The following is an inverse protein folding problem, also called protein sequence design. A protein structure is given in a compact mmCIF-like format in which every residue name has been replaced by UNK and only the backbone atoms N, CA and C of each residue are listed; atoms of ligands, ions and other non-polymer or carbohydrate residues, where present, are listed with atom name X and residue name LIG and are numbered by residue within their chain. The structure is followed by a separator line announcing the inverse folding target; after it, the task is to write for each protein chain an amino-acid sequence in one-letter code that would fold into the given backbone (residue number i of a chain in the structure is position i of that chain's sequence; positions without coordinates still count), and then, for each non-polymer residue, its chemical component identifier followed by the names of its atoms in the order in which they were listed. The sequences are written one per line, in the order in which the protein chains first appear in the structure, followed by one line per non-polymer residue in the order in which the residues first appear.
data_IF_812351745217
#
_entry.id   IF_812351745217
#
_cell.length_a   1.000
_cell.length_b   1.000
_cell.length_c   1.000
_cell.angle_alpha   90.00
_cell.angle_beta   90.00
_cell.angle_gamma   90.00
#
_symmetry.space_group_name_H-M   'P 1'
#
loop_
_entity.id
_entity.type
_entity.pdbx_description
1 polymer ?
#
# COMPACT_ATOMS: atom_id res chain seq x y z
N UNK A 1 -50.19 -61.15 3.53
CA UNK A 1 -50.74 -59.43 3.25
C UNK A 1 -50.76 -58.86 4.51
N UNK A 2 -49.25 -58.07 4.52
CA UNK A 2 -49.01 -57.66 5.91
C UNK A 2 -47.38 -56.64 5.39
N UNK A 3 -46.64 -56.60 4.19
CA UNK A 3 -45.77 -55.73 4.06
C UNK A 3 -45.94 -54.20 3.92
N UNK A 4 -47.44 -53.58 3.62
CA UNK A 4 -48.20 -52.62 3.39
C UNK A 4 -47.97 -51.79 4.86
N UNK A 5 -48.20 -52.11 5.73
CA UNK A 5 -48.01 -51.60 7.42
C UNK A 5 -46.84 -50.90 7.80
N UNK A 6 -46.07 -52.14 7.43
CA UNK A 6 -44.77 -51.71 8.14
C UNK A 6 -43.50 -51.18 7.34
N UNK A 7 -44.03 -50.74 5.98
CA UNK A 7 -43.29 -50.12 5.18
C UNK A 7 -43.88 -48.68 5.56
N UNK A 8 -45.71 -48.62 6.09
CA UNK A 8 -45.82 -46.65 6.05
C UNK A 8 -45.26 -46.68 7.45
N UNK A 9 -45.23 -47.17 8.32
CA UNK A 9 -44.61 -47.10 10.00
C UNK A 9 -43.47 -46.85 10.00
N UNK A 10 -42.34 -47.24 9.02
CA UNK A 10 -40.85 -47.13 8.72
C UNK A 10 -40.63 -45.50 8.17
N UNK A 11 -41.84 -45.21 6.80
CA UNK A 11 -41.60 -44.36 6.14
C UNK A 11 -42.14 -42.99 6.82
N UNK A 12 -42.67 -43.23 7.49
CA UNK A 12 -43.80 -42.26 8.27
C UNK A 12 -42.85 -41.15 9.03
N UNK A 13 -42.09 -41.43 9.78
CA UNK A 13 -41.24 -40.45 10.58
C UNK A 13 -40.31 -39.21 9.68
N UNK A 14 -39.74 -40.28 8.27
CA UNK A 14 -39.03 -39.59 7.42
C UNK A 14 -40.11 -38.36 7.30
N UNK A 15 -41.00 -38.76 5.96
CA UNK A 15 -42.25 -37.92 6.00
C UNK A 15 -42.68 -37.07 6.55
N UNK A 16 -43.15 -36.97 8.36
CA UNK A 16 -43.05 -36.35 8.90
C UNK A 16 -42.06 -35.33 9.35
N UNK A 17 -40.50 -35.52 9.11
CA UNK A 17 -39.66 -34.67 9.10
C UNK A 17 -39.53 -33.67 8.34
N UNK A 18 -39.59 -34.11 6.99
CA UNK A 18 -39.60 -33.20 5.28
C UNK A 18 -40.66 -32.20 5.71
N UNK A 19 -41.49 -33.02 5.96
CA UNK A 19 -42.48 -31.54 6.26
C UNK A 19 -42.32 -30.67 7.27
N UNK A 20 -42.03 -30.98 8.30
CA UNK A 20 -41.61 -30.05 9.41
C UNK A 20 -39.96 -29.01 9.10
N UNK A 21 -39.39 -29.86 8.57
CA UNK A 21 -37.77 -29.22 7.94
C UNK A 21 -38.31 -28.40 6.66
N UNK A 22 -39.00 -28.47 6.16
CA UNK A 22 -39.80 -27.81 4.97
C UNK A 22 -40.36 -26.61 5.50
N UNK A 23 -41.82 -26.97 6.17
CA UNK A 23 -42.31 -26.11 6.90
C UNK A 23 -41.25 -25.04 7.68
N UNK A 24 -40.71 -25.10 8.62
CA UNK A 24 -39.70 -24.62 8.88
C UNK A 24 -38.64 -23.80 8.61
N UNK A 25 -38.07 -24.04 7.50
CA UNK A 25 -37.17 -23.25 6.54
C UNK A 25 -38.47 -22.39 5.55
N UNK A 26 -39.36 -22.61 5.64
CA UNK A 26 -40.52 -21.82 5.03
C UNK A 26 -40.89 -20.64 5.51
N UNK A 27 -41.30 -21.00 6.85
CA UNK A 27 -42.04 -20.22 7.74
C UNK A 27 -40.43 -18.89 8.02
N UNK A 28 -39.45 -19.42 8.37
CA UNK A 28 -37.58 -18.91 8.30
C UNK A 28 -37.72 -18.02 7.27
N UNK A 29 -38.23 -18.64 6.00
CA UNK A 29 -38.03 -17.57 5.20
C UNK A 29 -38.87 -16.51 4.63
N UNK A 30 -40.27 -16.77 5.18
CA UNK A 30 -41.08 -15.83 5.30
C UNK A 30 -41.18 -14.71 6.49
N UNK A 31 -40.64 -15.05 7.63
CA UNK A 31 -40.34 -14.46 8.60
C UNK A 31 -39.03 -13.23 8.40
N UNK A 32 -37.91 -13.99 7.90
CA UNK A 32 -36.55 -13.12 7.44
C UNK A 32 -37.70 -12.38 5.71
N UNK A 33 -37.90 -12.42 5.32
CA UNK A 33 -38.54 -12.03 3.95
C UNK A 33 -40.04 -11.15 4.23
N UNK A 34 -40.52 -11.04 4.94
CA UNK A 34 -41.86 -10.06 5.35
C UNK A 34 -41.67 -9.06 6.14
N UNK A 35 -40.48 -8.96 7.22
CA UNK A 35 -40.02 -7.68 8.02
C UNK A 35 -39.24 -6.40 7.23
N UNK A 36 -38.87 -6.80 6.17
CA UNK A 36 -37.80 -5.66 5.39
C UNK A 36 -38.03 -5.87 4.21
N UNK A 37 -38.61 -5.35 2.92
CA UNK A 37 -38.87 -5.20 1.31
C UNK A 37 -37.69 -4.58 1.22
N UNK A 38 -37.29 -3.23 1.72
CA UNK A 38 -36.55 -2.38 1.47
C UNK A 38 -34.78 -2.71 2.16
N UNK A 39 -34.06 -3.48 2.05
CA UNK A 39 -33.07 -3.83 2.08
C UNK A 39 -31.47 -3.43 1.61
N UNK A 40 -31.17 -2.37 1.73
CA UNK A 40 -29.14 -1.77 1.78
C UNK A 40 -28.90 -3.60 1.81
N UNK A 41 -27.78 -3.16 1.72
CA UNK A 41 -26.88 -4.32 0.74
C UNK A 41 -26.34 -5.08 2.07
N UNK A 42 -25.72 -4.45 3.43
CA UNK A 42 -25.13 -5.04 4.52
C UNK A 42 -26.83 -5.45 5.50
N UNK A 43 -28.10 -5.97 5.34
CA UNK A 43 -28.65 -7.06 6.18
C UNK A 43 -29.05 -7.71 5.44
N UNK A 44 -28.73 -7.96 4.06
CA UNK A 44 -28.63 -9.30 3.38
C UNK A 44 -27.43 -10.47 3.92
N UNK A 45 -26.19 -10.55 4.32
CA UNK A 45 -25.35 -11.13 4.74
C UNK A 45 -25.73 -12.01 6.09
N UNK A 46 -26.15 -11.42 6.62
CA UNK A 46 -26.78 -11.91 7.71
C UNK A 46 -27.72 -13.16 7.85
N UNK A 47 -28.82 -12.49 6.94
CA UNK A 47 -30.25 -13.21 6.59
C UNK A 47 -29.26 -14.31 5.56
N UNK A 48 -28.95 -14.73 4.34
CA UNK A 48 -28.14 -15.37 4.26
C UNK A 48 -27.23 -16.87 4.93
N UNK A 49 -26.57 -16.15 5.61
CA UNK A 49 -26.42 -16.73 6.59
C UNK A 49 -26.76 -17.32 7.65
N UNK A 50 -28.05 -17.15 7.87
CA UNK A 50 -28.81 -17.46 8.84
C UNK A 50 -29.56 -18.61 8.12
N UNK A 51 -29.97 -18.55 6.72
CA UNK A 51 -30.85 -19.54 5.75
C UNK A 51 -29.85 -20.89 5.33
N UNK A 52 -28.41 -20.36 5.39
CA UNK A 52 -26.97 -21.31 5.07
C UNK A 52 -27.10 -22.29 6.64
N UNK A 53 -27.36 -21.45 7.81
CA UNK A 53 -27.05 -22.26 8.87
C UNK A 53 -28.31 -23.47 9.21
N UNK A 54 -29.86 -22.66 8.43
CA UNK A 54 -30.92 -23.29 9.03
C UNK A 54 -30.70 -24.55 8.06
N UNK A 55 -30.25 -24.73 6.54
CA UNK A 55 -30.42 -25.35 5.37
C UNK A 55 -29.37 -26.42 6.31
N UNK A 56 -28.40 -26.57 6.84
CA UNK A 56 -27.72 -27.53 7.60
C UNK A 56 -28.23 -27.95 8.06
N UNK A 57 -28.94 -27.68 9.42
CA UNK A 57 -29.38 -27.95 10.42
C UNK A 57 -30.50 -29.07 9.91
N UNK A 58 -31.57 -28.39 8.89
CA UNK A 58 -32.56 -29.25 8.04
C UNK A 58 -32.12 -30.62 7.26
N UNK A 59 -30.57 -30.17 6.99
CA UNK A 59 -30.20 -31.83 6.03
C UNK A 59 -29.61 -32.72 7.17
N UNK A 60 -29.25 -32.09 8.55
CA UNK A 60 -28.84 -33.23 9.97
C UNK A 60 -30.02 -33.58 10.16
N UNK A 61 -30.68 -32.75 10.61
CA UNK A 61 -32.35 -33.12 10.90
C UNK A 61 -33.08 -34.26 9.81
N UNK A 62 -33.54 -33.88 8.94
CA UNK A 62 -33.26 -35.58 8.24
C UNK A 62 -32.84 -36.83 8.11
N UNK A 63 -31.68 -36.61 8.00
CA UNK A 63 -30.82 -37.85 8.52
C UNK A 63 -31.06 -38.29 9.36
N UNK A 64 -31.28 -37.29 10.48
CA UNK A 64 -31.59 -38.54 11.66
C UNK A 64 -32.83 -39.30 11.53
N UNK A 65 -33.46 -38.81 10.56
CA UNK A 65 -35.02 -39.44 10.37
C UNK A 65 -35.17 -40.83 9.22
N UNK A 66 -33.94 -40.78 8.55
CA UNK A 66 -33.77 -42.06 7.85
C UNK A 66 -34.16 -43.36 8.40
N UNK A 67 -35.02 -43.97 7.87
CA UNK A 67 -35.00 -45.50 7.91
C UNK A 67 -33.44 -46.26 7.89
N UNK A 68 -32.97 -46.70 8.21
CA UNK A 68 -31.30 -47.17 8.23
C UNK A 68 -30.98 -47.39 9.59
N UNK A 69 -30.26 -47.94 9.88
CA UNK A 69 -29.53 -48.72 10.69
C UNK A 69 -28.53 -47.22 11.26
N UNK A 70 -28.30 -47.50 12.60
CA UNK A 70 -27.67 -46.32 13.32
C UNK A 70 -26.60 -46.25 13.02
N UNK A 71 -25.65 -47.17 12.66
CA UNK A 71 -24.36 -47.49 12.47
C UNK A 71 -24.09 -46.69 11.12
N UNK A 72 -25.48 -46.61 9.80
CA UNK A 72 -24.91 -46.15 8.21
C UNK A 72 -25.52 -44.62 8.87
N UNK A 73 -26.49 -44.38 9.45
CA UNK A 73 -26.75 -42.93 10.44
C UNK A 73 -25.68 -42.08 10.49
N UNK A 74 -24.85 -42.85 11.65
CA UNK A 74 -23.37 -41.98 12.00
C UNK A 74 -22.14 -42.27 10.85
N UNK A 75 -22.00 -43.19 9.43
CA UNK A 75 -21.74 -43.11 8.97
C UNK A 75 -21.68 -41.98 7.94
N UNK A 76 -23.01 -41.51 7.79
CA UNK A 76 -23.39 -40.25 6.60
C UNK A 76 -23.12 -39.19 7.27
N UNK A 77 -23.44 -39.05 8.66
CA UNK A 77 -23.59 -37.85 9.40
C UNK A 77 -22.13 -37.67 9.74
N UNK A 78 -20.88 -38.47 9.53
CA UNK A 78 -19.94 -38.53 9.67
C UNK A 78 -19.80 -38.14 8.64
N UNK A 79 -19.66 -38.50 7.57
CA UNK A 79 -19.24 -38.26 6.26
C UNK A 79 -19.80 -36.42 5.77
N UNK A 80 -21.31 -36.42 5.96
CA UNK A 80 -21.20 -35.04 5.82
C UNK A 80 -20.58 -34.28 6.86
N UNK A 81 -20.26 -34.32 8.31
CA UNK A 81 -19.37 -33.88 8.61
C UNK A 81 -17.76 -33.13 8.33
N UNK A 82 -17.17 -34.45 8.02
CA UNK A 82 -16.24 -34.48 7.03
C UNK A 82 -15.91 -33.39 5.68
N UNK A 83 -17.03 -33.33 5.05
CA UNK A 83 -17.42 -33.08 4.00
C UNK A 83 -17.34 -31.34 3.92
N UNK A 84 -18.64 -30.89 4.86
CA UNK A 84 -18.67 -29.71 5.54
C UNK A 84 -17.63 -29.12 5.84
N UNK A 85 -16.98 -30.01 7.11
CA UNK A 85 -15.79 -29.04 7.73
C UNK A 85 -14.50 -28.82 6.76
N UNK A 86 -14.00 -29.80 5.56
CA UNK A 86 -13.80 -29.98 4.61
C UNK A 86 -13.50 -28.63 3.59
N UNK A 87 -14.47 -28.44 3.12
CA UNK A 87 -15.17 -27.25 2.51
C UNK A 87 -15.05 -26.05 2.95
N UNK A 88 -15.16 -25.56 4.45
CA UNK A 88 -14.70 -24.72 5.46
C UNK A 88 -13.71 -23.89 5.31
N UNK A 89 -12.76 -25.23 5.28
CA UNK A 89 -11.58 -25.22 6.18
C UNK A 89 -10.39 -24.68 4.39
N UNK A 90 -10.86 -25.47 3.40
CA UNK A 90 -10.60 -25.33 1.50
C UNK A 90 -11.14 -23.88 1.59
N UNK A 91 -12.33 -23.31 2.08
CA UNK A 91 -12.92 -22.38 1.48
C UNK A 91 -12.03 -21.12 2.17
N UNK A 92 -11.64 -21.27 3.79
CA UNK A 92 -11.21 -19.58 4.52
C UNK A 92 -9.53 -19.93 4.10
N UNK A 93 -9.12 -20.76 3.52
CA UNK A 93 -7.46 -20.49 3.38
C UNK A 93 -6.96 -19.76 2.78
N UNK A 94 -7.37 -19.03 1.75
CA UNK A 94 -6.97 -17.33 1.39
C UNK A 94 -7.07 -16.48 2.16
N UNK A 95 -8.27 -16.61 2.75
CA UNK A 95 -8.24 -15.33 3.66
C UNK A 95 -7.00 -15.89 5.51
N UNK A 96 -7.05 -16.95 5.45
CA UNK A 96 -6.36 -17.54 6.34
C UNK A 96 -4.61 -16.94 5.90
N UNK A 97 -4.57 -17.05 4.79
CA UNK A 97 -3.06 -16.94 4.30
C UNK A 97 -2.56 -15.59 4.12
N UNK A 98 -3.79 -14.71 3.59
CA UNK A 98 -3.30 -13.41 3.96
C UNK A 98 -3.36 -12.47 5.24
N UNK A 99 -3.81 -13.15 6.11
CA UNK A 99 -3.70 -13.03 7.50
C UNK A 99 -2.05 -13.14 8.07
N UNK A 100 -1.98 -14.26 7.98
CA UNK A 100 -0.60 -14.63 8.42
C UNK A 100 0.40 -13.87 7.57
N UNK A 101 0.07 -13.72 6.19
CA UNK A 101 1.37 -12.91 5.32
C UNK A 101 1.37 -11.80 6.01
N UNK A 102 0.51 -11.01 6.49
CA UNK A 102 -0.15 -9.19 7.37
C UNK A 102 0.83 -9.39 8.39
N UNK A 103 0.61 -10.77 9.07
CA UNK A 103 1.28 -10.89 10.60
C UNK A 103 2.94 -11.16 10.45
N UNK A 104 3.40 -11.74 9.22
CA UNK A 104 4.79 -11.81 8.62
C UNK A 104 5.70 -10.46 8.46
N UNK A 105 5.06 -9.79 7.63
CA UNK A 105 5.14 -8.54 7.18
C UNK A 105 5.25 -7.64 8.38
N UNK A 106 4.38 -7.71 9.48
CA UNK A 106 4.25 -6.48 10.62
C UNK A 106 5.46 -7.35 11.73
N UNK A 107 5.92 -8.53 11.40
CA UNK A 107 6.74 -8.92 12.27
C UNK A 107 8.43 -8.68 12.03
N UNK A 108 8.49 -8.99 10.48
CA UNK A 108 10.02 -9.16 9.79
C UNK A 108 10.13 -7.38 9.09
N UNK A 109 8.95 -6.65 9.19
CA UNK A 109 9.12 -5.61 8.61
C UNK A 109 10.34 -4.99 7.67
N UNK A 110 9.90 -5.65 6.40
CA UNK A 110 10.79 -5.83 5.54
C UNK A 110 10.67 -4.21 4.88
N UNK A 111 9.57 -3.30 4.92
CA UNK A 111 9.17 -2.30 4.78
C UNK A 111 8.07 -1.57 5.95
N UNK A 112 8.07 -0.15 5.37
CA UNK A 112 6.97 0.34 6.55
C UNK A 112 6.28 1.39 5.74
N UNK A 113 5.24 1.76 6.50
CA UNK A 113 4.25 2.63 6.23
C UNK A 113 5.11 3.87 5.79
N UNK A 114 4.85 4.64 4.64
CA UNK A 114 5.89 5.52 4.01
C UNK A 114 6.86 5.12 3.61
N UNK A 115 7.64 4.25 3.37
CA UNK A 115 8.70 3.77 2.44
C UNK A 115 8.36 3.57 1.08
N UNK A 116 8.67 4.20 0.08
CA UNK A 116 8.65 3.99 -1.28
C UNK A 116 9.28 2.40 -1.64
N UNK A 117 8.12 1.53 -2.64
CA UNK A 117 7.87 0.84 -2.97
C UNK A 117 8.05 0.16 -4.30
N UNK A 118 8.45 -1.03 -4.59
CA UNK A 118 8.25 -1.43 -6.03
C UNK A 118 7.73 -2.99 -5.92
N UNK A 119 6.24 -3.50 -6.21
CA UNK A 119 6.27 -4.80 -7.00
C UNK A 119 5.25 -4.78 -7.84
N UNK A 120 5.56 -5.75 -8.79
CA UNK A 120 4.47 -6.70 -9.57
C UNK A 120 4.77 -5.42 -10.52
N UNK A 121 5.84 -4.49 -10.93
CA UNK A 121 5.82 -3.41 -12.05
C UNK A 121 5.21 -2.10 -11.49
N UNK A 122 4.33 -2.36 -10.38
CA UNK A 122 3.81 -0.69 -9.70
C UNK A 122 4.57 0.01 -9.21
N UNK A 123 4.99 0.80 -8.80
CA UNK A 123 5.97 1.65 -7.62
C UNK A 123 5.58 2.80 -7.03
N UNK A 124 4.93 3.04 -5.78
CA UNK A 124 4.35 3.62 -5.02
C UNK A 124 5.16 4.07 -3.73
N UNK A 125 4.43 4.55 -2.67
CA UNK A 125 4.62 4.56 -1.34
C UNK A 125 3.62 3.90 -0.76
N UNK A 126 3.87 3.00 0.48
CA UNK A 126 2.80 2.49 1.14
C UNK A 126 2.50 3.13 2.16
N UNK A 127 0.71 3.37 1.70
CA UNK A 127 -0.28 3.80 2.12
C UNK A 127 -0.63 3.54 3.82
N UNK A 128 -1.17 2.10 3.68
CA UNK A 128 -1.91 1.55 4.55
C UNK A 128 -1.05 0.48 5.00
N UNK A 129 -1.42 -0.30 5.96
CA UNK A 129 -0.90 -1.89 5.97
C UNK A 129 -2.52 -2.67 6.98
N UNK A 130 -3.40 -2.79 6.16
CA UNK A 130 -4.21 -3.44 6.60
C UNK A 130 -4.48 -5.21 6.93
N UNK A 131 -5.27 -5.51 7.32
CA UNK A 131 -5.35 -7.37 7.71
C UNK A 131 -4.55 -8.21 6.93
N UNK A 132 -5.56 -7.94 5.59
CA UNK A 132 -5.75 -8.83 4.72
C UNK A 132 -4.74 -8.24 3.12
N UNK A 133 -4.76 -6.96 2.96
CA UNK A 133 -3.81 -6.28 1.78
C UNK A 133 -3.24 -5.00 2.63
N UNK A 134 -2.20 -4.79 2.02
CA UNK A 134 -1.90 -3.57 1.77
C UNK A 134 -1.44 -2.16 0.92
N UNK A 135 -1.75 -1.19 0.98
CA UNK A 135 -2.30 -0.40 -0.14
C UNK A 135 -1.16 0.64 -0.45
N UNK A 136 -0.87 0.72 -1.33
CA UNK A 136 0.71 1.41 -1.86
C UNK A 136 -0.40 2.24 -3.19
N UNK A 137 0.29 4.05 -2.77
CA UNK A 137 -0.33 5.18 -3.45
C UNK A 137 0.95 5.02 -4.68
N UNK A 138 -0.02 5.24 -5.50
CA UNK A 138 1.22 5.33 -6.90
C UNK A 138 1.36 7.24 -6.71
N UNK A 139 2.69 7.53 -7.79
CA UNK A 139 2.86 8.83 -8.62
C UNK A 139 1.57 9.55 -8.56
N UNK A 140 0.55 8.60 -9.69
CA UNK A 140 -0.09 9.37 -10.20
C UNK A 140 -1.36 9.52 -9.14
N UNK A 141 -1.60 9.67 -7.83
CA UNK A 141 -2.26 9.42 -6.68
C UNK A 141 -3.45 8.39 -6.36
N UNK A 142 -3.12 7.07 -7.38
CA UNK A 142 -4.03 6.26 -7.45
C UNK A 142 -3.30 5.08 -6.09
N UNK A 143 -4.67 4.67 -5.60
CA UNK A 143 -4.27 3.22 -4.45
C UNK A 143 -4.59 2.04 -4.90
N UNK A 144 -3.48 1.32 -4.60
CA UNK A 144 -3.59 0.20 -5.04
C UNK A 144 -3.33 -0.59 -4.01
N UNK A 145 -4.67 -1.70 -3.99
CA UNK A 145 -4.63 -2.88 -2.53
C UNK A 145 -3.87 -3.80 -3.12
N UNK A 146 -2.19 -4.15 -2.34
CA UNK A 146 -2.20 -5.57 -2.79
C UNK A 146 -2.73 -7.07 -1.95
N UNK A 147 -2.69 -8.28 -2.01
CA UNK A 147 -3.29 -9.08 -0.83
C UNK A 147 -1.81 -8.97 -0.19
N UNK A 148 -1.43 -9.26 0.77
CA UNK A 148 -0.24 -9.31 1.94
C UNK A 148 0.02 -10.81 1.28
N UNK A 149 -0.26 -11.67 1.02
CA UNK A 149 -0.04 -12.82 0.48
C UNK A 149 0.69 -12.50 -0.72
N UNK A 150 0.74 -11.72 -1.96
CA UNK A 150 1.21 -10.90 -2.80
C UNK A 150 2.76 -10.65 -2.31
N UNK A 151 2.85 -9.77 -1.62
CA UNK A 151 3.89 -9.17 -1.14
C UNK A 151 4.96 -9.77 -0.50
N UNK A 152 4.25 -10.63 0.22
CA UNK A 152 4.92 -12.07 0.74
C UNK A 152 5.89 -12.57 -0.49
N UNK A 153 4.78 -13.33 -1.41
CA UNK A 153 5.50 -14.43 -1.88
C UNK A 153 6.23 -13.67 -3.33
N UNK A 154 6.13 -12.41 -3.69
CA UNK A 154 6.89 -11.73 -4.71
C UNK A 154 7.87 -11.21 -3.82
N UNK A 155 8.94 -11.31 -5.56
CA UNK A 155 10.47 -9.88 -4.97
C UNK A 155 9.97 -8.40 -5.17
N UNK A 156 10.04 -8.10 -3.97
CA UNK A 156 9.60 -6.50 -3.54
C UNK A 156 11.10 -6.00 -3.31
N UNK A 157 11.09 -4.11 -4.06
CA UNK A 157 12.01 -3.48 -3.67
C UNK A 157 11.94 -2.34 -2.75
N UNK A 158 12.51 -1.93 -1.69
CA UNK A 158 12.30 -1.50 -0.91
C UNK A 158 13.14 -0.40 -0.91
N UNK A 159 12.89 1.25 -1.02
CA UNK A 159 13.87 2.44 -0.74
C UNK A 159 13.33 3.19 0.59
N UNK A 160 14.49 3.02 1.23
CA UNK A 160 14.07 3.06 2.79
C UNK A 160 14.53 4.84 3.07
N UNK A 161 13.63 5.49 3.67
CA UNK A 161 13.63 6.95 4.17
C UNK A 161 15.41 7.14 4.41
N UNK A 162 15.86 6.10 4.94
CA UNK A 162 17.55 6.26 5.38
C UNK A 162 18.64 6.76 4.32
N UNK A 163 17.90 6.86 2.81
CA UNK A 163 18.39 7.52 1.96
C UNK A 163 18.09 6.54 0.53
N UNK A 164 18.62 7.18 -0.41
CA UNK A 164 18.41 6.44 -1.79
C UNK A 164 19.63 7.09 -2.75
N UNK A 165 20.29 5.70 -3.79
CA UNK A 165 21.07 6.13 -4.64
C UNK A 165 20.15 6.84 -5.90
N UNK A 166 20.35 8.15 -6.26
CA UNK A 166 19.44 8.61 -7.24
C UNK A 166 20.75 8.73 -8.72
N UNK A 167 20.37 8.15 -9.83
CA UNK A 167 21.09 8.26 -11.06
C UNK A 167 20.32 8.66 -12.39
N UNK A 168 21.73 9.30 -12.88
CA UNK A 168 21.03 9.75 -14.28
C UNK A 168 22.18 9.03 -15.18
N UNK A 169 21.87 8.69 -16.60
CA UNK A 169 22.56 7.77 -17.30
C UNK A 169 22.39 8.70 -19.05
N UNK A 170 23.86 9.19 -19.10
CA UNK A 170 23.82 9.80 -20.57
C UNK A 170 24.73 9.67 -21.33
N UNK A 171 24.29 9.46 -22.27
CA UNK A 171 25.75 9.08 -23.52
C UNK A 171 26.60 10.42 -23.92
N UNK A 172 27.61 10.41 -24.40
CA UNK A 172 28.43 11.21 -24.76
C UNK A 172 29.64 10.95 -25.87
N UNK A 173 29.61 11.56 -27.11
CA UNK A 173 30.85 10.69 -27.87
C UNK A 173 32.05 11.00 -27.61
N UNK A 174 33.02 10.28 -28.14
CA UNK A 174 34.19 9.74 -28.11
C UNK A 174 35.44 10.68 -28.09
N UNK A 175 35.05 12.55 -28.45
CA UNK A 175 35.69 13.08 -28.43
C UNK A 175 36.51 14.41 -27.29
N UNK A 176 35.44 13.83 -26.82
CA UNK A 176 35.44 14.46 -25.08
C UNK A 176 36.25 12.96 -24.21
N UNK A 177 37.26 13.64 -23.77
CA UNK A 177 37.91 12.88 -23.05
C UNK A 177 37.26 12.36 -21.15
N UNK A 178 37.36 11.38 -20.91
CA UNK A 178 36.82 11.09 -19.50
C UNK A 178 36.82 11.84 -18.13
N UNK A 179 37.67 12.37 -17.72
CA UNK A 179 38.15 12.62 -16.83
C UNK A 179 37.70 14.38 -16.75
N UNK A 180 37.03 15.03 -17.97
CA UNK A 180 36.70 16.08 -18.03
C UNK A 180 35.41 16.37 -17.76
N UNK A 181 34.81 14.77 -18.32
CA UNK A 181 33.42 15.00 -18.39
C UNK A 181 32.62 14.61 -16.54
N UNK A 182 33.66 13.32 -16.47
CA UNK A 182 33.76 13.12 -14.65
C UNK A 182 33.70 14.33 -13.67
N UNK A 183 34.25 15.14 -14.16
CA UNK A 183 34.62 16.31 -13.25
C UNK A 183 33.30 17.57 -13.24
N UNK A 184 32.65 17.23 -14.52
CA UNK A 184 31.30 18.14 -14.54
C UNK A 184 30.33 17.34 -13.80
N UNK A 185 30.00 16.18 -14.26
CA UNK A 185 28.82 15.23 -13.18
C UNK A 185 28.90 15.80 -12.04
N UNK A 186 30.47 15.07 -11.53
CA UNK A 186 30.42 15.26 -10.09
C UNK A 186 29.68 16.54 -9.33
N UNK A 187 30.49 17.77 -10.45
CA UNK A 187 29.92 19.14 -10.19
C UNK A 187 29.04 19.34 -9.63
N UNK A 188 28.17 18.86 -10.95
CA UNK A 188 26.30 18.41 -11.49
C UNK A 188 25.76 18.08 -9.66
N UNK A 189 26.32 16.91 -9.20
CA UNK A 189 25.99 16.16 -8.43
C UNK A 189 25.86 17.08 -7.05
N UNK A 190 26.76 17.69 -6.53
CA UNK A 190 26.97 18.36 -5.54
C UNK A 190 26.59 19.57 -5.49
N UNK A 191 25.85 20.45 -6.66
CA UNK A 191 25.26 21.21 -6.75
C UNK A 191 23.37 20.46 -6.28
N UNK A 192 23.11 18.99 -6.43
CA UNK A 192 22.10 18.71 -6.15
C UNK A 192 22.32 18.70 -4.66
N UNK A 193 23.25 18.70 -4.01
CA UNK A 193 23.24 18.30 -2.92
C UNK A 193 23.15 16.55 -2.17
N UNK A 194 23.95 16.13 -3.34
CA UNK A 194 24.03 14.80 -2.85
C UNK A 194 25.07 14.27 -2.54
N UNK A 195 24.90 13.38 -1.68
CA UNK A 195 26.58 12.85 -1.05
C UNK A 195 26.98 11.85 -1.53
N UNK A 196 28.22 11.29 -1.27
CA UNK A 196 29.06 10.13 -2.12
C UNK A 196 29.20 9.87 -3.46
N UNK A 197 28.91 11.05 -4.03
CA UNK A 197 28.40 11.40 -5.87
C UNK A 197 29.93 10.67 -6.90
N UNK A 198 29.29 9.79 -7.25
CA UNK A 198 30.27 8.74 -8.08
C UNK A 198 30.04 8.81 -9.70
N UNK A 199 30.78 8.65 -10.18
CA UNK A 199 30.37 8.52 -12.26
C UNK A 199 30.90 7.26 -12.20
N UNK A 200 30.43 6.66 -13.39
CA UNK A 200 30.84 5.39 -13.84
C UNK A 200 30.86 5.70 -15.54
N UNK A 201 31.36 4.26 -15.84
CA UNK A 201 31.45 4.66 -17.28
C UNK A 201 30.79 2.95 -17.65
N UNK A 202 29.52 3.08 -18.24
CA UNK A 202 28.75 2.02 -18.00
C UNK A 202 28.90 1.23 -19.57
N UNK A 203 28.77 1.57 -20.11
CA UNK A 203 29.39 0.95 -21.83
C UNK A 203 29.98 1.56 -23.12
N UNK A 204 30.81 1.23 -23.17
CA UNK A 204 31.62 1.70 -24.58
C UNK A 204 30.93 1.50 -25.69
N UNK A 205 30.05 2.35 -26.30
CA UNK A 205 29.00 1.87 -27.52
C UNK A 205 30.00 2.25 -28.96
N UNK A 206 28.60 2.28 -30.35
CA UNK A 206 29.70 2.28 -31.55
C UNK A 206 30.57 4.24 -31.64
N UNK A 207 29.26 4.49 -31.33
CA UNK A 207 29.14 6.23 -31.09
C UNK A 207 29.79 7.04 -30.09
N UNK A 208 29.27 6.31 -28.93
CA UNK A 208 28.99 7.76 -27.80
C UNK A 208 29.86 6.35 -26.40
N UNK A 209 29.92 7.39 -25.60
CA UNK A 209 30.71 6.24 -24.00
C UNK A 209 29.68 6.64 -23.47
N UNK A 210 28.66 5.63 -22.61
CA UNK A 210 27.47 5.71 -21.77
C UNK A 210 28.04 5.86 -20.31
N UNK A 211 28.01 7.08 -19.68
CA UNK A 211 27.89 7.71 -18.12
C UNK A 211 26.81 7.55 -17.27
N UNK A 212 26.94 7.03 -16.28
CA UNK A 212 26.20 7.20 -14.99
C UNK A 212 26.71 7.95 -14.11
N UNK A 213 25.90 9.17 -13.74
CA UNK A 213 26.37 9.83 -12.12
C UNK A 213 25.15 9.27 -11.62
N UNK A 214 26.00 9.00 -9.81
CA UNK A 214 24.82 8.60 -8.95
C UNK A 214 25.39 9.50 -7.98
N UNK A 215 24.74 9.39 -6.49
CA UNK A 215 24.76 9.89 -5.54
C UNK A 215 24.10 9.84 -4.55
N UNK A 216 23.83 9.36 -3.05
CA UNK A 216 23.39 9.40 -2.62
C UNK A 216 22.42 10.69 -2.44
N UNK A 217 21.36 10.51 -1.52
CA UNK A 217 20.21 11.11 -1.72
C UNK A 217 20.11 11.14 -0.01
N UNK A 218 19.84 11.93 0.86
CA UNK A 218 19.46 11.59 2.20
C UNK A 218 18.00 11.82 2.30
N UNK A 219 17.25 12.94 1.93
CA UNK A 219 15.71 13.31 1.86
C UNK A 219 15.52 12.55 0.83
N UNK A 220 14.78 11.12 0.94
CA UNK A 220 13.94 10.11 0.04
C UNK A 220 12.50 11.03 -0.34
N UNK A 221 11.90 11.86 0.62
CA UNK A 221 11.01 12.36 0.16
C UNK A 221 10.56 13.16 -0.91
N UNK A 222 11.46 14.19 -1.19
CA UNK A 222 12.39 14.58 -2.25
C UNK A 222 12.59 13.92 -3.71
N UNK A 223 12.73 12.72 -3.45
CA UNK A 223 13.44 11.80 -4.92
C UNK A 223 12.81 12.18 -6.29
N UNK A 224 11.85 12.46 -6.25
CA UNK A 224 11.47 12.98 -7.75
C UNK A 224 12.07 14.55 -8.20
N UNK A 225 12.00 15.21 -7.63
CA UNK A 225 12.45 16.73 -7.57
C UNK A 225 13.80 16.24 -7.99
N UNK A 226 14.15 15.83 -6.90
CA UNK A 226 16.47 15.69 -6.74
C UNK A 226 16.03 15.01 -8.32
N UNK A 227 15.27 13.85 -8.60
CA UNK A 227 16.14 13.36 -9.98
C UNK A 227 15.94 14.44 -10.95
N UNK A 228 14.45 15.03 -11.02
CA UNK A 228 14.67 16.25 -12.01
C UNK A 228 15.81 17.03 -11.89
N UNK A 229 15.81 17.35 -10.80
CA UNK A 229 16.97 18.57 -10.56
C UNK A 229 18.44 18.12 -10.99
N UNK A 230 18.89 16.57 -10.81
CA UNK A 230 19.87 16.29 -11.04
C UNK A 230 19.58 15.99 -12.73
N UNK A 231 18.86 15.45 -13.06
CA UNK A 231 18.78 16.41 -14.78
C UNK A 231 19.07 17.26 -15.33
N UNK A 232 18.59 18.25 -14.26
CA UNK A 232 18.91 19.76 -15.29
C UNK A 232 20.22 20.22 -14.67
N UNK A 233 21.01 19.98 -13.29
CA UNK A 233 21.87 20.46 -13.66
C UNK A 233 23.19 19.56 -14.00
N UNK A 234 23.29 18.61 -14.62
CA UNK A 234 23.69 17.86 -15.55
C UNK A 234 23.78 18.56 -16.67
N UNK A 235 22.97 19.06 -17.32
CA UNK A 235 22.73 19.63 -18.16
C UNK A 235 23.41 20.54 -18.85
N UNK A 236 22.76 21.81 -17.43
CA UNK A 236 23.56 22.70 -17.51
C UNK A 236 24.88 23.08 -17.01
N UNK A 237 25.59 22.23 -16.35
CA UNK A 237 26.91 21.82 -15.99
C UNK A 237 28.15 21.35 -17.40
N UNK A 238 27.63 20.51 -18.16
CA UNK A 238 27.27 20.57 -19.88
C UNK A 238 27.83 21.30 -20.78
N UNK A 239 26.77 22.01 -21.05
CA UNK A 239 26.30 23.14 -21.76
C UNK A 239 26.94 24.44 -21.48
N UNK A 240 27.25 24.42 -19.70
CA UNK A 240 28.53 25.38 -19.74
C UNK A 240 29.49 24.98 -19.84
N UNK A 241 29.90 24.29 -19.73
CA UNK A 241 31.37 23.30 -20.48
C UNK A 241 31.81 23.23 -21.26
N UNK A 242 30.80 23.76 -22.67
CA UNK A 242 31.04 23.36 -23.63
C UNK A 242 30.59 22.32 -24.45
N UNK A 243 30.59 20.92 -23.43
CA UNK A 243 30.13 19.32 -23.75
C UNK A 243 28.96 19.82 -24.37
N UNK A 244 28.88 19.25 -25.46
CA UNK A 244 27.66 18.83 -26.41
C UNK A 244 27.23 17.85 -26.07
N UNK A 245 25.69 17.75 -25.69
CA UNK A 245 24.93 16.39 -25.56
C UNK A 245 24.26 15.58 -27.12
N UNK A 246 25.02 15.05 -27.50
CA UNK A 246 24.28 14.92 -28.84
C UNK A 246 23.47 13.26 -29.15
N UNK A 247 22.49 12.79 -29.47
CA UNK A 247 21.93 11.68 -29.48
C UNK A 247 23.02 11.01 -30.04
N UNK A 248 23.57 9.88 -30.00
CA UNK A 248 24.14 8.47 -30.72
C UNK A 248 23.94 9.02 -32.82
N UNK A 249 22.20 8.96 -32.78
CA UNK A 249 21.74 8.54 -33.90
C UNK A 249 21.28 10.04 -34.69
N UNK A 250 22.07 11.08 -34.54
CA UNK A 250 21.98 12.50 -34.72
C UNK A 250 23.66 12.08 -36.04
N UNK A 251 23.43 12.83 -37.36
CA UNK A 251 24.14 13.28 -37.98
C UNK A 251 24.00 14.52 -38.68
N UNK A 252 24.69 15.53 -37.79
CA UNK A 252 24.70 16.98 -38.37
C UNK A 252 25.70 17.65 -39.49
N UNK A 253 25.43 17.61 -40.45
CA UNK A 253 26.12 17.93 -41.59
C UNK A 253 25.97 19.66 -41.77
N UNK A 254 26.72 20.50 -40.87
CA UNK A 254 26.10 21.83 -40.92
C UNK A 254 27.25 22.66 -42.08
N UNK A 255 26.73 22.93 -43.25
CA UNK A 255 28.24 23.66 -44.30
C UNK A 255 27.91 25.20 -42.76
N UNK A 256 29.52 25.55 -42.86
CA UNK A 256 29.28 26.69 -41.85
C UNK A 256 30.13 27.71 -43.07
N UNK A 257 29.45 28.85 -42.94
CA UNK A 257 30.38 30.10 -43.69
C UNK A 257 31.79 30.26 -43.41
N UNK A 258 32.88 30.55 -43.69
CA UNK A 258 34.37 31.26 -42.97
C UNK A 258 34.12 31.94 -42.07
N UNK A 259 34.31 32.16 -40.77
CA UNK A 259 34.18 33.03 -39.53
C UNK A 259 33.01 33.13 -38.74
N UNK A 260 32.09 32.55 -39.18
CA UNK A 260 30.67 32.26 -38.31
C UNK A 260 30.82 31.29 -36.62
N UNK A 261 30.60 32.57 -35.63
CA UNK A 261 30.67 31.63 -33.97
C UNK A 261 29.41 31.50 -33.60
N UNK A 262 28.61 30.68 -33.61
CA UNK A 262 27.59 30.19 -33.09
C UNK A 262 27.57 29.67 -31.59
N UNK A 263 27.38 30.92 -30.44
CA UNK A 263 27.49 30.67 -29.12
C UNK A 263 25.82 31.22 -29.15
N UNK A 264 25.24 30.21 -28.94
CA UNK A 264 24.10 30.49 -27.76
C UNK A 264 23.86 31.45 -26.72
N UNK A 265 23.10 32.75 -26.82
CA UNK A 265 23.19 33.90 -25.88
C UNK A 265 21.82 33.00 -24.77
N UNK A 266 22.53 33.17 -23.59
CA UNK A 266 22.38 33.26 -22.75
C UNK A 266 21.20 33.69 -21.96
N UNK A 267 19.99 33.67 -21.91
CA UNK A 267 18.96 34.43 -21.17
C UNK A 267 19.52 35.09 -19.52
N UNK A 268 19.10 36.41 -19.83
CA UNK A 268 19.38 37.21 -18.35
C UNK A 268 18.27 36.71 -17.14
N UNK A 269 19.29 35.82 -16.27
CA UNK A 269 18.72 35.67 -15.01
C UNK A 269 17.56 36.66 -14.48
N UNK A 270 15.91 36.89 -14.84
CA UNK A 270 15.17 37.34 -13.92
C UNK A 270 15.34 36.55 -12.69
N UNK A 271 15.68 37.87 -11.65
CA UNK A 271 15.62 37.34 -10.34
C UNK A 271 14.60 36.90 -9.86
N UNK A 272 14.25 35.72 -9.95
CA UNK A 272 13.27 34.52 -9.03
C UNK A 272 13.13 34.73 -7.74
N UNK A 273 11.46 35.76 -7.80
CA UNK A 273 11.49 35.96 -6.52
C UNK A 273 10.91 34.74 -5.24
N UNK A 274 11.65 34.48 -4.17
CA UNK A 274 11.40 33.12 -3.28
C UNK A 274 10.44 32.24 -3.60
N UNK A 275 11.02 31.55 -4.30
CA UNK A 275 10.26 30.37 -3.91
C UNK A 275 9.77 29.34 -3.02
N UNK A 276 9.74 30.15 -1.80
CA UNK A 276 8.92 29.70 -0.64
C UNK A 276 7.34 29.81 -0.90
N UNK A 277 6.91 28.52 -0.92
CA UNK A 277 5.31 28.02 -0.65
C UNK A 277 4.54 27.65 -1.75
N UNK A 278 5.44 26.56 -3.13
CA UNK A 278 4.44 25.77 -3.44
C UNK A 278 5.37 24.42 -3.95
N UNK A 279 5.59 23.67 -2.96
CA UNK A 279 5.80 22.30 -3.22
C UNK A 279 4.58 21.80 -4.31
N UNK A 280 4.70 20.90 -5.13
CA UNK A 280 3.93 19.69 -5.53
C UNK A 280 3.78 18.64 -4.81
N UNK A 281 4.57 18.51 -4.17
CA UNK A 281 4.36 17.48 -2.86
C UNK A 281 3.64 17.77 -1.82
N UNK A 282 3.54 18.88 -1.34
CA UNK A 282 2.29 19.14 -0.23
C UNK A 282 1.22 19.23 -0.87
N UNK A 283 0.66 19.17 -2.41
CA UNK A 283 -0.50 19.08 -3.20
C UNK A 283 -0.50 17.60 -3.12
N UNK A 284 0.17 16.88 -3.31
CA UNK A 284 0.16 15.19 -4.15
C UNK A 284 0.04 14.43 -2.61
N UNK A 285 0.86 14.75 -1.71
CA UNK A 285 0.59 13.95 -0.34
C UNK A 285 -0.07 14.53 1.12
N UNK A 286 -0.33 15.42 0.87
CA UNK A 286 -1.66 16.00 2.02
C UNK A 286 -1.83 14.97 2.82
N UNK A 287 -2.38 13.60 2.32
CA UNK A 287 -3.03 12.90 3.40
C UNK A 287 -1.84 11.94 4.21
N UNK A 288 -0.85 11.65 3.43
CA UNK A 288 0.31 10.42 3.32
C UNK A 288 1.24 11.65 4.92
N UNK A 289 1.41 12.98 4.40
CA UNK A 289 2.21 13.84 5.41
C UNK A 289 1.29 13.55 6.99
N UNK A 290 0.20 14.11 6.96
CA UNK A 290 -1.07 14.09 8.25
C UNK A 290 -0.70 12.53 9.30
N UNK A 291 -0.67 11.83 8.20
CA UNK A 291 -0.72 10.12 8.96
C UNK A 291 0.51 9.98 9.62
N UNK A 292 2.02 10.20 8.89
CA UNK A 292 3.32 10.71 8.96
C UNK A 292 3.54 11.42 10.38
N UNK A 293 2.64 12.69 10.38
CA UNK A 293 3.24 13.46 11.65
C UNK A 293 2.35 12.72 12.98
N UNK A 294 1.07 12.26 12.54
CA UNK A 294 0.21 11.24 13.62
C UNK A 294 0.85 10.03 14.03
N UNK A 295 1.90 9.77 12.98
CA UNK A 295 2.45 8.71 13.67
C UNK A 295 3.95 8.56 14.46
N UNK A 296 4.44 9.82 13.60
CA UNK A 296 5.65 10.30 15.07
C UNK A 296 5.28 11.09 16.29
N UNK A 297 4.13 11.47 16.05
CA UNK A 297 3.33 12.05 17.89
C UNK A 297 3.45 11.02 18.67
N UNK A 298 2.87 9.82 17.89
CA UNK A 298 2.19 8.90 18.54
C UNK A 298 3.85 7.91 19.14
N UNK A 299 5.08 7.91 18.32
CA UNK A 299 5.86 7.52 18.34
C UNK A 299 7.07 8.26 19.90
N UNK A 300 6.50 9.36 19.75
CA UNK A 300 7.14 10.58 20.67
C UNK A 300 6.39 9.77 21.90
N UNK A 301 5.37 10.28 22.25
CA UNK A 301 4.61 10.06 23.36
C UNK A 301 4.86 8.62 23.88
N UNK A 302 4.89 7.60 23.30
CA UNK A 302 5.22 6.35 23.67
C UNK A 302 6.25 5.90 24.18
N UNK A 303 7.63 6.80 23.76
CA UNK A 303 8.91 6.96 24.24
C UNK A 303 9.17 8.09 25.43
N UNK A 304 7.83 8.86 25.78
CA UNK A 304 7.88 9.85 26.68
C UNK A 304 6.92 8.95 27.73
N UNK A 305 6.25 8.11 27.59
CA UNK A 305 5.63 6.88 28.50
C UNK A 305 6.83 5.73 29.19
N UNK A 306 7.32 5.58 27.92
CA UNK A 306 8.51 4.68 28.31
C UNK A 306 9.69 5.24 29.71
N UNK A 307 9.97 6.70 29.32
CA UNK A 307 10.98 7.28 30.32
C UNK A 307 10.28 8.05 31.86
N UNK A 308 8.61 7.83 31.28
CA UNK A 308 8.41 8.79 33.15
C UNK A 308 8.05 7.19 33.50
N UNK A 309 8.17 6.10 32.67
CA UNK A 309 7.43 4.44 33.72
C UNK A 309 8.33 4.32 34.12
N UNK A 310 10.28 4.33 33.30
CA UNK A 310 11.71 4.39 33.82
C UNK A 310 11.55 5.45 35.70
N UNK A 311 11.39 6.76 35.56
CA UNK A 311 11.70 7.49 36.36
C UNK A 311 10.59 6.94 37.53
N UNK A 312 9.84 6.59 37.08
CA UNK A 312 8.94 6.33 38.43
C UNK A 312 9.06 5.23 39.27
N UNK A 313 9.90 4.30 38.56
CA UNK A 313 11.00 3.04 39.47
C UNK A 313 11.81 3.68 40.50
N UNK A 314 12.66 4.83 40.43
CA UNK A 314 13.81 5.26 41.17
C UNK A 314 13.21 6.61 41.73
N UNK A 315 11.84 7.18 42.00
CA UNK A 315 11.82 8.23 42.35
C UNK A 315 11.12 8.20 43.77
N UNK A 316 11.08 9.22 44.56
CA UNK A 316 10.45 9.93 46.04
C UNK A 316 9.13 9.83 45.87
N UNK A 317 8.36 9.83 47.12
CA UNK A 317 7.29 9.98 47.16
C UNK A 317 6.50 11.17 46.75
N UNK A 318 7.01 12.14 46.73
CA UNK A 318 6.59 13.61 46.34
C UNK A 318 6.96 13.79 44.90
N UNK A 319 7.82 13.96 44.47
CA UNK A 319 8.07 13.06 42.72
C UNK A 319 7.40 12.12 42.05
N UNK A 320 6.60 11.13 42.64
CA UNK A 320 5.56 9.87 42.18
C UNK A 320 4.31 10.62 41.72
N UNK A 321 3.82 11.68 42.68
CA UNK A 321 2.62 12.28 42.43
C UNK A 321 2.98 12.86 41.16
N UNK A 322 3.74 14.02 41.06
CA UNK A 322 3.95 14.97 39.83
C UNK A 322 4.33 13.76 38.52
N UNK A 323 4.90 12.69 38.54
CA UNK A 323 4.84 11.83 37.21
C UNK A 323 4.34 11.38 36.99
N UNK A 324 3.04 10.67 38.14
CA UNK A 324 2.21 9.88 37.98
C UNK A 324 0.72 10.81 37.09
N UNK A 325 1.01 11.96 37.54
CA UNK A 325 -0.02 13.03 36.71
C UNK A 325 0.10 13.23 35.27
N UNK A 326 2.14 13.44 35.15
CA UNK A 326 2.09 13.87 33.42
C UNK A 326 1.92 12.35 32.78
N UNK A 327 2.05 11.33 33.27
CA UNK A 327 2.02 9.88 32.60
C UNK A 327 0.53 9.69 32.61
N UNK A 328 -0.54 9.85 33.25
CA UNK A 328 -2.28 10.24 33.04
C UNK A 328 -2.34 11.34 31.74
N UNK A 329 -1.93 12.26 32.05
CA UNK A 329 -1.90 13.45 30.83
C UNK A 329 -1.35 13.00 29.55
N UNK A 330 0.05 12.15 29.41
CA UNK A 330 0.53 11.46 27.96
C UNK A 330 -0.38 10.15 27.77
N UNK A 331 -0.88 9.15 28.49
CA UNK A 331 -1.81 8.19 28.20
C UNK A 331 -2.93 8.78 27.55
N UNK A 332 -3.90 9.68 27.85
CA UNK A 332 -4.71 10.99 27.66
C UNK A 332 -4.88 11.15 26.22
N UNK A 333 -3.47 11.33 26.26
CA UNK A 333 -3.46 12.06 24.41
C UNK A 333 -2.94 11.29 23.63
N UNK A 334 -2.66 9.95 23.99
CA UNK A 334 -2.24 8.35 23.28
C UNK A 334 -3.39 8.00 22.73
N UNK A 335 -4.24 8.05 23.82
CA UNK A 335 -6.02 7.11 23.38
C UNK A 335 -6.87 8.11 22.42
N UNK A 336 -6.81 9.59 22.52
CA UNK A 336 -7.16 10.52 21.43
C UNK A 336 -6.57 10.41 20.49
N UNK A 337 -5.48 10.13 19.93
CA UNK A 337 -4.90 9.60 18.94
C UNK A 337 -5.01 8.73 18.31
N UNK A 338 -5.26 7.97 19.27
CA UNK A 338 -5.85 6.47 18.93
C UNK A 338 -7.41 6.11 18.10
N UNK A 339 -7.89 7.03 18.53
CA UNK A 339 -9.45 7.59 18.35
C UNK A 339 -9.75 8.31 17.42
N UNK A 340 -8.71 8.93 16.76
CA UNK A 340 -9.45 9.58 15.63
C UNK A 340 -8.85 9.78 14.37
N UNK A 341 -10.18 9.13 13.61
CA UNK A 341 -10.24 8.20 12.23
C UNK A 341 -9.66 9.76 11.27
N UNK A 342 -9.13 9.53 10.46
CA UNK A 342 -8.87 10.27 9.52
C UNK A 342 -10.15 10.54 8.97
N UNK A 343 -10.15 12.34 8.69
CA UNK A 343 -11.20 12.91 8.05
C UNK A 343 -11.46 13.22 6.65
N UNK A 344 -12.56 12.13 5.92
CA UNK A 344 -13.23 11.72 4.84
C UNK A 344 -13.53 13.34 4.10
N UNK A 345 -12.89 14.37 3.91
CA UNK A 345 -13.33 15.50 3.35
C UNK A 345 -13.66 15.40 1.69
N UNK A 346 -15.21 15.59 1.67
CA UNK A 346 -16.07 14.97 0.44
C UNK A 346 -15.09 16.33 -0.11
N UNK A 347 -15.28 16.52 -1.61
CA UNK A 347 -14.91 17.28 -2.74
C UNK A 347 -16.60 17.76 -2.90
N UNK A 348 -16.90 18.97 -2.61
CA UNK A 348 -17.41 20.25 -3.03
C UNK A 348 -16.86 20.79 -4.34
N UNK A 349 -17.13 20.16 -5.17
CA UNK A 349 -17.04 20.85 -6.31
C UNK A 349 -18.04 22.10 -6.80
N UNK A 350 -17.50 23.86 -6.60
CA UNK A 350 -17.85 24.69 -7.15
C UNK A 350 -17.81 24.98 -8.24
N UNK A 351 -19.04 24.81 -8.81
CA UNK A 351 -19.04 25.35 -10.60
C UNK A 351 -18.96 26.41 -11.07
N UNK A 352 -17.72 27.01 -11.28
CA UNK A 352 -17.76 28.40 -11.91
C UNK A 352 -17.76 28.39 -13.54
N UNK A 353 -18.86 29.00 -14.24
CA UNK A 353 -19.30 28.75 -15.74
C UNK A 353 -18.13 30.01 -16.36
N UNK A 354 -17.27 29.54 -16.91
CA UNK A 354 -16.64 30.76 -17.80
C UNK A 354 -17.57 31.39 -19.01
N UNK A 355 -18.57 32.60 -19.07
CA UNK A 355 -19.06 33.39 -19.72
C UNK A 355 -18.57 33.28 -21.15
N UNK A 356 -19.44 33.42 -22.40
CA UNK A 356 -19.13 33.39 -23.59
C UNK A 356 -18.69 34.50 -23.78
N UNK A 357 -17.74 34.76 -24.74
CA UNK A 357 -17.84 36.04 -25.49
C UNK A 357 -16.65 35.38 -26.64
#
# INVERSE_FOLDING_TARGET
MGLLPDLITLFWPLLVSLVLVTFFLSLLNWLLLKRHTHLNGEQKLPRQLTMLVANIVGVIAIVLTLPVSEAIQNQILALIGILLSGMVAFSSTSIMTNVMAGLVLRFNKPFRIGDFVRVNGFSGRVAEMGLLDTEIQTETRELISFANSVLVNSPLTVVRSSGAIISVELSLGYEIHHTRVEKHLLSAAAECGLEDSFVQVIALGDYSVSYRIAGLLTDVKSMLSARSKLHKAVLDSLHQAGIEIVSPAFTNTRPQEPGSVMIPLAPRKAKVASEQDNRPEAVIFDKAEEAEAVQQDRVALEEQLATLQAALKDANSEEKNLLKEQLDFTKTKLDELNNTKPKQEGVSASASTPAAD
#
